data_IF_105102447450
#
_entry.id   IF_105102447450
#
_cell.length_a   1.000
_cell.length_b   1.000
_cell.length_c   1.000
_cell.angle_alpha   90.00
_cell.angle_beta   90.00
_cell.angle_gamma   90.00
#
_symmetry.space_group_name_H-M   'P 1'
#
loop_
_entity.id
_entity.type
_entity.pdbx_description
1 polymer ?
#
# COMPACT_ATOMS: atom_id res chain seq x y z
N UNK A 1 -2.73 19.17 9.94
CA UNK A 1 -2.48 19.03 8.46
C UNK A 1 -1.04 18.29 8.54
N UNK A 2 -0.53 17.37 7.86
CA UNK A 2 0.88 16.95 7.70
C UNK A 2 1.60 17.95 7.25
N UNK A 3 2.83 17.98 7.60
CA UNK A 3 3.85 18.99 7.28
C UNK A 3 4.79 18.60 5.67
N UNK A 4 4.07 16.89 5.01
CA UNK A 4 4.56 16.42 4.48
C UNK A 4 3.63 16.66 3.07
N UNK A 5 4.59 17.26 1.36
CA UNK A 5 3.88 17.39 0.46
C UNK A 5 2.69 16.70 0.07
N UNK A 6 1.63 16.51 -0.35
CA UNK A 6 0.49 15.54 -1.02
C UNK A 6 0.84 14.76 -2.02
N UNK A 7 2.06 14.96 -2.63
CA UNK A 7 2.62 14.37 -4.31
C UNK A 7 4.02 14.75 -4.10
N UNK A 8 4.47 13.77 -4.01
CA UNK A 8 6.01 13.82 -4.38
C UNK A 8 6.75 13.37 -5.10
N UNK A 9 8.06 13.32 -5.90
CA UNK A 9 8.76 12.72 -6.91
C UNK A 9 9.25 11.93 -6.53
N UNK A 10 10.15 11.46 -7.77
CA UNK A 10 11.60 10.00 -7.55
C UNK A 10 12.34 10.68 -6.66
N UNK A 11 12.92 11.54 -6.86
CA UNK A 11 14.15 12.25 -6.16
C UNK A 11 13.90 12.35 -4.72
N UNK A 12 12.86 12.95 -4.59
CA UNK A 12 12.15 13.38 -2.83
C UNK A 12 11.92 11.57 -2.09
N UNK A 13 11.65 10.87 -2.84
CA UNK A 13 12.03 9.69 -1.91
C UNK A 13 13.28 8.76 -1.91
N UNK A 14 14.00 9.61 -3.37
CA UNK A 14 15.50 9.11 -2.73
C UNK A 14 16.01 9.69 -1.84
N UNK A 15 15.78 10.61 -1.53
CA UNK A 15 16.33 11.63 -0.89
C UNK A 15 16.29 10.69 0.86
N UNK A 16 15.21 11.04 1.01
CA UNK A 16 14.17 10.62 2.17
C UNK A 16 14.44 9.02 2.62
N UNK A 17 14.44 7.94 1.66
CA UNK A 17 14.70 6.63 1.76
C UNK A 17 15.61 6.39 2.87
N UNK A 18 16.81 6.44 2.84
CA UNK A 18 17.81 6.06 3.99
C UNK A 18 17.51 6.95 5.67
N UNK A 19 16.76 7.96 5.94
CA UNK A 19 15.93 8.19 7.10
C UNK A 19 15.84 7.41 7.87
N UNK A 20 14.88 6.22 7.49
CA UNK A 20 14.41 5.30 8.22
C UNK A 20 13.13 5.70 9.00
N UNK A 21 12.41 7.00 8.70
CA UNK A 21 10.98 7.02 9.54
C UNK A 21 10.08 6.73 8.33
N UNK A 22 10.43 7.19 6.79
CA UNK A 22 9.58 6.98 6.22
C UNK A 22 8.73 5.79 5.87
N UNK A 23 7.71 5.85 6.04
CA UNK A 23 7.03 4.43 5.30
C UNK A 23 6.41 4.68 3.87
N UNK A 24 6.59 3.39 3.47
CA UNK A 24 6.50 3.08 1.89
C UNK A 24 5.23 2.34 1.44
N UNK A 25 3.97 2.80 1.38
CA UNK A 25 3.09 1.74 1.02
C UNK A 25 2.87 1.07 -0.35
N UNK A 26 2.78 -0.23 -0.81
CA UNK A 26 2.66 -0.43 -2.26
C UNK A 26 1.01 -0.98 -2.48
N UNK A 27 0.36 0.10 -2.85
CA UNK A 27 -1.36 -0.42 -3.01
C UNK A 27 -1.50 -1.13 -4.12
N UNK A 28 -0.56 -1.77 -4.45
CA UNK A 28 -0.72 -2.49 -6.61
C UNK A 28 -1.38 -3.86 -5.75
N UNK A 29 -1.70 -4.74 -6.51
CA UNK A 29 -2.05 -5.93 -6.13
C UNK A 29 -1.03 -6.63 -5.85
N UNK A 30 -1.22 -7.77 -4.76
CA UNK A 30 -0.16 -8.39 -4.53
C UNK A 30 1.20 -9.47 -5.70
N UNK A 31 1.01 -9.62 -6.06
CA UNK A 31 1.56 -10.34 -7.49
C UNK A 31 2.43 -9.58 -8.17
N UNK A 32 2.29 -7.97 -7.86
CA UNK A 32 3.11 -6.45 -8.48
C UNK A 32 4.16 -6.12 -7.67
N UNK A 33 3.83 -6.60 -6.55
CA UNK A 33 4.70 -6.08 -5.43
C UNK A 33 5.97 -7.27 -5.49
N UNK A 34 5.66 -8.41 -5.32
CA UNK A 34 6.12 -9.76 -5.50
C UNK A 34 7.04 -9.79 -6.58
N UNK A 35 6.69 -9.40 -7.75
CA UNK A 35 7.54 -8.65 -9.16
C UNK A 35 8.82 -8.17 -9.23
N UNK A 36 8.67 -7.16 -8.33
CA UNK A 36 9.35 -6.02 -7.97
C UNK A 36 8.57 -4.88 -7.43
N UNK A 37 9.00 -4.09 -6.71
CA UNK A 37 8.85 -3.17 -5.39
C UNK A 37 10.17 -2.14 -5.52
N UNK A 38 9.76 -0.62 -4.88
CA UNK A 38 10.57 -0.47 -4.07
C UNK A 38 11.42 -0.65 -2.82
N UNK A 39 12.53 -0.78 -2.61
CA UNK A 39 12.93 -1.28 -1.93
C UNK A 39 12.40 -0.87 -0.05
N UNK A 40 12.18 -1.66 0.88
CA UNK A 40 11.48 -1.05 1.91
C UNK A 40 10.44 -0.94 1.72
N UNK A 41 9.16 -0.75 0.55
CA UNK A 41 7.71 -0.67 0.71
C UNK A 41 7.27 -1.98 1.36
N UNK A 42 6.03 -1.76 1.68
CA UNK A 42 5.23 -2.66 2.47
C UNK A 42 3.86 -3.30 1.79
N UNK A 43 3.50 -4.04 1.15
CA UNK A 43 2.04 -4.68 0.38
C UNK A 43 1.38 -3.92 1.54
N UNK A 44 0.34 -2.55 0.81
CA UNK A 44 -0.49 -2.37 1.65
C UNK A 44 -2.14 -2.57 0.44
N UNK A 45 -2.45 -3.86 0.85
CA UNK A 45 -3.78 -3.93 0.05
C UNK A 45 -5.10 -3.84 0.49
N UNK A 46 -5.35 -2.56 -0.34
CA UNK A 46 -6.74 -2.14 0.37
C UNK A 46 -7.45 -2.51 -0.54
N UNK A 47 -8.86 -2.86 0.03
CA UNK A 47 -10.26 -3.04 -0.35
C UNK A 47 -10.11 -4.88 -0.51
N UNK A 48 -9.24 -5.53 0.20
CA UNK A 48 -9.35 -7.15 0.31
C UNK A 48 -10.48 -7.21 1.20
N UNK A 49 -11.49 -7.96 1.73
CA UNK A 49 -11.74 -8.47 2.34
C UNK A 49 -10.72 -9.32 3.57
N UNK A 50 -10.65 -8.99 4.44
CA UNK A 50 -9.63 -9.78 5.68
C UNK A 50 -9.99 -11.49 5.38
N UNK A 51 -8.46 -12.02 5.17
CA UNK A 51 -8.58 -13.33 5.21
C UNK A 51 -9.46 -14.57 5.74
N UNK A 52 -10.11 -13.85 7.22
CA UNK A 52 -11.48 -14.29 7.81
C UNK A 52 -12.83 -13.82 7.58
N UNK A 53 -13.01 -13.30 6.01
CA UNK A 53 -14.53 -12.88 6.03
C UNK A 53 -15.58 -14.48 5.65
N UNK A 54 -15.78 -14.25 7.09
CA UNK A 54 -17.58 -15.73 6.84
C UNK A 54 -18.05 -15.27 5.51
N UNK A 55 -18.51 -16.36 4.66
CA UNK A 55 -19.45 -16.34 3.69
C UNK A 55 -20.21 -15.21 3.94
N UNK A 56 -21.35 -15.00 4.97
CA UNK A 56 -21.76 -13.76 5.10
C UNK A 56 -20.94 -12.51 4.79
N UNK A 57 -20.34 -12.08 5.24
CA UNK A 57 -19.59 -10.95 5.02
C UNK A 57 -19.08 -10.49 3.79
N UNK A 58 -18.93 -11.75 2.74
CA UNK A 58 -18.55 -11.91 1.34
C UNK A 58 -19.42 -11.03 0.61
N UNK A 59 -20.78 -11.98 1.24
CA UNK A 59 -21.90 -11.38 0.50
C UNK A 59 -22.78 -10.27 0.35
N UNK A 60 -22.44 -9.44 1.47
CA UNK A 60 -22.76 -8.34 1.90
C UNK A 60 -21.29 -7.08 1.44
N UNK A 61 -20.25 -7.66 0.61
CA UNK A 61 -19.56 -7.18 -0.20
C UNK A 61 -19.53 -6.95 -1.62
N UNK A 62 -20.58 -8.61 -1.97
CA UNK A 62 -20.90 -8.38 -2.91
C UNK A 62 -21.33 -7.04 -4.09
N UNK A 63 -20.44 -6.23 -5.10
CA UNK A 63 -21.34 -5.62 -6.08
C UNK A 63 -22.57 -6.04 -6.27
N UNK A 64 -23.96 -5.22 -6.50
CA UNK A 64 -25.06 -5.46 -7.16
C UNK A 64 -24.79 -5.37 -8.79
#
# INVERSE_FOLDING_TARGET
MSDLPPVVDVAWVEEHLPEGDLFLGDVRGPNAHARGHIPGSKPLVLGSPPPMSDPAMLEALAPE
#
